data_IF_317500977847
#
_entry.id   IF_317500977847
#
_cell.length_a   1.000
_cell.length_b   1.000
_cell.length_c   1.000
_cell.angle_alpha   90.00
_cell.angle_beta   90.00
_cell.angle_gamma   90.00
#
_symmetry.space_group_name_H-M   'P 1'
#
loop_
_entity.id
_entity.type
_entity.pdbx_description
1 polymer ?
#
# COMPACT_ATOMS: atom_id res chain seq x y z
N UNK A 1 -4.44 2.82 -13.89
CA UNK A 1 -2.82 2.87 -13.88
C UNK A 1 -2.75 1.22 -14.68
N UNK A 2 -1.61 1.24 -15.62
CA UNK A 2 -1.39 -0.29 -16.54
C UNK A 2 -0.62 -1.03 -15.38
N UNK A 3 -0.02 -0.36 -14.54
CA UNK A 3 0.91 -1.42 -13.69
C UNK A 3 0.46 -1.66 -12.56
N UNK A 4 -0.55 -1.81 -12.12
CA UNK A 4 -1.34 -2.23 -11.10
C UNK A 4 -1.98 -3.64 -10.54
N UNK A 5 -1.29 -4.23 -10.00
CA UNK A 5 -1.98 -5.69 -9.76
C UNK A 5 -3.31 -5.50 -9.19
N UNK A 6 -4.19 -6.06 -8.60
CA UNK A 6 -5.57 -6.31 -8.10
C UNK A 6 -5.13 -7.09 -6.90
N UNK A 7 -4.96 -6.78 -5.68
CA UNK A 7 -4.66 -7.32 -4.24
C UNK A 7 -6.17 -7.90 -4.09
N UNK A 8 -7.10 -7.23 -4.05
CA UNK A 8 -8.44 -7.68 -3.39
C UNK A 8 -9.64 -6.25 -2.92
N UNK A 9 -10.13 -6.55 -2.18
CA UNK A 9 -11.28 -5.61 -1.64
C UNK A 9 -11.41 -5.62 -0.38
N UNK A 10 -11.48 -4.43 0.34
CA UNK A 10 -11.41 -4.37 1.55
C UNK A 10 -13.11 -2.84 1.76
N UNK A 11 -14.04 -2.93 2.59
CA UNK A 11 -15.33 -2.12 2.23
C UNK A 11 -15.72 -1.84 1.43
N UNK A 12 -15.79 -2.39 0.48
CA UNK A 12 -16.07 -2.25 -1.20
C UNK A 12 -15.22 -1.54 -1.99
N UNK A 13 -13.87 -1.03 -1.76
CA UNK A 13 -13.06 -0.15 -2.22
C UNK A 13 -12.09 -1.50 -2.88
N UNK A 14 -11.76 -1.30 -4.31
CA UNK A 14 -10.87 -2.30 -4.60
C UNK A 14 -9.08 -1.94 -4.44
N UNK A 15 -8.28 -2.57 -3.67
CA UNK A 15 -6.91 -2.19 -3.55
C UNK A 15 -6.42 -2.76 -4.95
N UNK A 16 -5.25 -2.04 -4.93
CA UNK A 16 -4.26 -2.48 -5.95
C UNK A 16 -3.02 -2.33 -5.43
N UNK A 17 -1.75 -2.90 -5.68
CA UNK A 17 -0.53 -2.59 -5.56
C UNK A 17 0.16 -2.44 -7.25
N UNK A 18 0.95 -1.36 -6.75
CA UNK A 18 1.75 -0.78 -8.33
C UNK A 18 3.19 -1.94 -8.22
N UNK A 19 3.42 -2.52 -9.58
CA UNK A 19 4.75 -3.21 -9.56
C UNK A 19 5.73 -2.65 -8.86
N UNK A 20 5.42 -1.60 -8.79
CA UNK A 20 7.14 -1.17 -8.13
C UNK A 20 6.89 -1.03 -6.76
N UNK A 21 6.46 -1.59 -5.83
CA UNK A 21 6.37 -2.22 -5.06
C UNK A 21 7.05 -2.99 -4.29
N UNK A 22 7.27 -4.03 -5.27
CA UNK A 22 7.64 -5.34 -5.30
C UNK A 22 9.13 -5.07 -5.23
N UNK A 23 9.90 -3.54 -5.90
CA UNK A 23 10.76 -3.60 -5.96
C UNK A 23 11.54 -2.84 -4.37
N UNK A 24 10.42 -2.29 -3.83
CA UNK A 24 10.90 -2.19 -2.44
C UNK A 24 10.83 -2.73 -1.84
N UNK A 25 10.41 -4.18 -1.60
CA UNK A 25 10.70 -5.07 -0.80
C UNK A 25 11.79 -5.90 -0.62
N UNK A 26 11.86 -5.68 -2.79
CA UNK A 26 13.41 -6.39 -3.03
C UNK A 26 14.75 -5.39 -2.53
N UNK A 27 14.38 -4.64 -2.25
CA UNK A 27 15.64 -3.66 -2.20
C UNK A 27 15.42 -3.36 -0.77
N UNK A 28 15.06 -3.60 0.00
CA UNK A 28 14.82 -3.42 1.69
C UNK A 28 15.32 -5.05 2.26
N UNK A 29 14.98 -6.13 1.37
CA UNK A 29 15.64 -7.70 1.81
C UNK A 29 16.72 -7.67 1.67
N UNK A 30 17.67 -6.72 0.50
CA UNK A 30 18.40 -6.74 -0.05
C UNK A 30 19.52 -6.26 0.75
N UNK A 31 18.95 -5.00 1.64
CA UNK A 31 20.22 -4.70 1.93
C UNK A 31 19.78 -4.85 3.59
N UNK A 32 19.21 -5.71 4.13
CA UNK A 32 19.42 -6.01 5.62
C UNK A 32 19.42 -7.14 5.37
N UNK A 33 19.80 -8.32 4.46
CA UNK A 33 20.40 -9.66 4.41
C UNK A 33 21.48 -9.12 4.24
N UNK A 34 22.37 -8.08 3.34
CA UNK A 34 24.10 -7.90 3.00
C UNK A 34 24.48 -7.32 4.23
N UNK A 35 23.62 -6.07 4.40
CA UNK A 35 24.19 -5.27 5.93
C UNK A 35 24.29 -6.12 7.16
N UNK A 36 23.03 -6.65 7.22
CA UNK A 36 22.90 -7.54 8.61
C UNK A 36 23.34 -9.16 8.64
N UNK A 37 23.93 -9.38 7.54
CA UNK A 37 24.88 -10.61 7.14
C UNK A 37 23.69 -11.77 7.80
N UNK A 38 22.42 -11.50 7.42
CA UNK A 38 21.62 -12.28 7.51
C UNK A 38 20.47 -12.67 6.70
N UNK A 39 19.86 -13.57 6.76
CA UNK A 39 18.63 -14.31 5.55
C UNK A 39 17.23 -13.41 6.57
N UNK A 40 17.70 -14.27 8.09
CA UNK A 40 16.10 -13.86 8.66
C UNK A 40 16.00 -12.05 8.86
N UNK A 41 17.28 -11.50 9.19
CA UNK A 41 17.29 -9.75 9.06
C UNK A 41 16.61 -9.57 7.75
N UNK A 42 16.70 -9.86 6.76
CA UNK A 42 16.14 -9.06 5.51
C UNK A 42 14.91 -9.84 5.24
N UNK A 43 14.29 -10.86 5.97
CA UNK A 43 13.00 -11.39 5.97
C UNK A 43 12.06 -10.64 6.91
N UNK A 44 12.62 -10.30 8.05
CA UNK A 44 12.14 -9.59 9.63
C UNK A 44 12.14 -8.12 8.98
N UNK A 45 12.89 -7.62 8.10
CA UNK A 45 12.97 -5.82 7.61
C UNK A 45 11.09 -6.06 6.37
N UNK A 46 11.50 -6.53 5.91
CA UNK A 46 10.46 -6.74 4.61
C UNK A 46 9.04 -7.33 5.52
N UNK A 47 8.89 -8.15 7.09
CA UNK A 47 7.70 -8.32 7.57
C UNK A 47 7.26 -6.74 7.84
N UNK A 48 7.78 -5.77 8.51
CA UNK A 48 7.73 -4.76 8.96
C UNK A 48 7.59 -3.78 7.79
N UNK A 49 8.42 -3.74 6.78
CA UNK A 49 7.67 -2.90 5.63
C UNK A 49 6.47 -3.58 5.43
N UNK A 50 5.53 -4.63 4.92
CA UNK A 50 4.23 -4.84 4.98
C UNK A 50 3.62 -4.45 5.64
N UNK A 51 3.96 -5.10 7.14
CA UNK A 51 3.26 -4.24 8.63
C UNK A 51 2.59 -2.73 8.59
N UNK A 52 3.70 -1.81 8.03
CA UNK A 52 3.83 -0.39 7.92
C UNK A 52 3.11 0.38 6.67
N UNK A 53 2.90 -0.81 5.63
CA UNK A 53 1.85 -0.41 4.58
C UNK A 53 0.77 -1.01 4.75
N UNK A 54 0.34 -1.85 5.88
CA UNK A 54 -0.52 -2.15 6.46
C UNK A 54 -1.37 -1.12 7.04
N UNK A 55 -0.55 -0.46 7.87
CA UNK A 55 -0.99 1.04 8.29
C UNK A 55 -1.34 1.92 7.79
N UNK A 56 -0.21 2.30 6.35
CA UNK A 56 -0.93 3.37 5.63
C UNK A 56 -2.37 3.05 5.03
N UNK A 57 -1.98 1.66 4.62
CA UNK A 57 -3.50 1.05 3.70
C UNK A 57 -4.64 1.46 5.06
N UNK A 58 -4.57 1.34 6.53
CA UNK A 58 -5.69 1.36 7.26
C UNK A 58 -5.90 3.04 7.91
N UNK A 59 -5.16 3.70 6.97
CA UNK A 59 -5.17 5.47 7.27
C UNK A 59 -6.09 5.55 5.95
N UNK A 60 -5.91 5.47 4.25
CA UNK A 60 -5.94 5.70 3.65
C UNK A 60 -7.80 4.85 3.58
N UNK A 61 -7.42 3.67 4.05
CA UNK A 61 -9.08 3.06 4.25
C UNK A 61 -10.25 4.08 4.95
N UNK A 62 -9.84 4.33 6.54
CA UNK A 62 -9.97 5.53 7.18
C UNK A 62 -10.70 6.85 6.48
N UNK A 63 -9.74 7.78 5.72
CA UNK A 63 -9.91 8.81 4.61
C UNK A 63 -10.98 8.16 3.39
N UNK A 64 -11.06 7.49 3.11
CA UNK A 64 -12.30 6.49 2.19
C UNK A 64 -13.45 6.58 3.14
N UNK A 65 -13.33 5.81 4.15
CA UNK A 65 -14.56 5.64 5.44
C UNK A 65 -15.77 6.67 5.33
N UNK A 66 -14.72 7.92 5.45
CA UNK A 66 -15.24 8.97 5.90
C UNK A 66 -15.75 9.85 4.45
N UNK A 67 -14.97 9.91 3.98
CA UNK A 67 -15.28 10.22 2.20
C UNK A 67 -16.85 9.67 1.82
N UNK A 68 -17.19 8.89 2.15
CA UNK A 68 -18.06 7.63 1.74
C UNK A 68 -19.14 8.22 2.88
N UNK A 69 -19.59 8.39 4.23
CA UNK A 69 -19.82 9.42 5.22
C UNK A 69 -20.31 10.72 4.42
N UNK A 70 -19.81 11.77 3.96
CA UNK A 70 -20.12 12.48 3.31
C UNK A 70 -20.69 12.59 1.72
N UNK A 71 -20.98 11.12 1.19
CA UNK A 71 -21.45 10.69 -0.09
C UNK A 71 -20.20 10.80 -1.32
N UNK A 72 -19.58 11.25 -0.65
CA UNK A 72 -17.92 10.98 -2.25
C UNK A 72 -17.76 9.15 -2.05
N UNK A 73 -17.61 8.63 -3.51
CA UNK A 73 -16.72 7.35 -3.04
C UNK A 73 -15.47 7.69 -3.45
N UNK A 74 -14.46 6.54 -2.92
CA UNK A 74 -13.14 6.09 -3.57
C UNK A 74 -13.33 4.99 -4.45
N UNK A 75 -12.69 5.45 -5.24
CA UNK A 75 -12.48 4.48 -6.80
C UNK A 75 -11.74 2.95 -6.26
N UNK A 76 -10.80 3.39 -6.30
CA UNK A 76 -9.60 2.64 -5.33
C UNK A 76 -8.57 2.84 -5.10
N UNK A 77 -7.50 2.22 -3.90
CA UNK A 77 -6.19 2.95 -3.34
C UNK A 77 -5.37 1.92 -4.05
N UNK A 78 -4.35 2.60 -4.08
CA UNK A 78 -3.15 2.01 -4.74
C UNK A 78 -2.06 2.16 -4.14
N UNK A 79 -1.11 0.99 -3.60
CA UNK A 79 -0.53 1.33 -2.85
C UNK A 79 1.42 1.42 -4.40
N UNK A 80 2.27 2.41 -3.60
CA UNK A 80 2.84 2.45 -4.45
C UNK A 80 4.39 2.76 -2.92
N UNK A 81 5.76 2.61 -3.51
CA UNK A 81 6.84 2.93 -2.87
C UNK A 81 6.60 3.98 -1.94
N UNK A 82 6.44 4.89 -2.17
CA UNK A 82 6.05 6.29 -1.49
C UNK A 82 4.86 6.02 -0.49
N UNK A 83 4.17 5.46 -0.35
CA UNK A 83 2.70 5.50 0.22
C UNK A 83 1.41 4.88 -0.13
N UNK A 84 0.25 5.27 0.28
CA UNK A 84 -1.04 4.55 -0.42
C UNK A 84 -1.57 5.88 -0.93
N UNK A 85 -2.09 5.57 -2.32
CA UNK A 85 -2.82 6.68 -3.01
C UNK A 85 -4.07 6.42 -3.13
N UNK A 86 -5.26 6.95 -2.37
CA UNK A 86 -7.05 7.20 -2.60
C UNK A 86 -7.21 7.38 -3.81
N UNK A 87 -7.35 6.85 -5.21
CA UNK A 87 -7.99 7.48 -6.20
C UNK A 87 -9.88 7.81 -5.84
N UNK A 88 -9.97 9.32 -5.96
CA UNK A 88 -11.49 9.42 -5.28
C UNK A 88 -11.78 9.70 -6.69
N UNK A 89 -13.71 10.00 -6.39
CA UNK A 89 -14.23 9.88 -8.13
C UNK A 89 -14.28 11.47 -8.28
N UNK A 90 -14.85 11.82 -7.35
CA UNK A 90 -14.84 13.54 -7.19
C UNK A 90 -13.95 14.20 -6.11
N UNK A 91 -13.29 15.26 -6.61
CA UNK A 91 -12.60 15.88 -5.30
C UNK A 91 -13.85 16.88 -4.71
N UNK A 92 -14.40 16.79 -3.29
CA UNK A 92 -14.96 17.68 -2.94
C UNK A 92 -14.60 19.26 -3.06
N UNK A 93 -15.61 20.11 -3.67
CA UNK A 93 -15.45 21.41 -3.90
C UNK A 93 -15.43 21.97 -2.77
#
# INVERSE_FOLDING_TARGET
>A
MRWSLPLGRLFGIPIKVHFTFFFLLAYVYYEFAHNGKSHAAGLVAVALTCILFACVLAHEIGHSLVARFFGTRTRSIVLLPIGGVALLEQIPR
#
